data_IF_818982187180
#
_entry.id   IF_818982187180
#
_cell.length_a   1.000
_cell.length_b   1.000
_cell.length_c   1.000
_cell.angle_alpha   90.00
_cell.angle_beta   90.00
_cell.angle_gamma   90.00
#
_symmetry.space_group_name_H-M   'P 1'
#
loop_
_entity.id
_entity.type
_entity.pdbx_description
1 polymer ?
#
# COMPACT_ATOMS: atom_id res chain seq x y z
N UNK A 1 5.11 9.29 7.50
CA UNK A 1 4.43 9.30 6.66
C UNK A 1 3.99 7.96 7.29
N UNK A 2 2.48 8.54 7.44
CA UNK A 2 2.11 6.71 8.03
C UNK A 2 0.87 5.96 6.90
N UNK A 3 1.16 4.62 7.10
CA UNK A 3 0.46 3.77 6.00
C UNK A 3 -0.21 2.85 7.04
N UNK A 4 -1.72 2.58 6.69
CA UNK A 4 -2.70 1.88 7.36
C UNK A 4 -3.01 0.62 6.45
N UNK A 5 -2.94 -0.39 6.59
CA UNK A 5 -3.71 -1.35 5.71
C UNK A 5 -5.22 -1.54 6.02
N UNK A 6 -6.00 -0.84 4.86
CA UNK A 6 -7.43 -1.48 5.25
C UNK A 6 -8.42 -2.77 5.21
N UNK A 7 -7.13 -3.45 5.20
CA UNK A 7 -8.13 -4.57 5.57
C UNK A 7 -7.90 -4.81 7.11
N UNK A 8 -6.86 -5.35 8.10
CA UNK A 8 -6.15 -5.85 9.16
C UNK A 8 -5.94 -4.15 9.91
N UNK A 9 -6.10 -3.10 9.85
CA UNK A 9 -5.76 -1.77 10.23
C UNK A 9 -4.61 -1.15 10.64
N UNK A 10 -3.53 -2.23 10.46
CA UNK A 10 -2.04 -2.33 10.91
C UNK A 10 -1.91 -1.19 10.06
N UNK A 11 -0.47 -0.59 10.74
CA UNK A 11 0.07 0.87 10.58
C UNK A 11 1.58 0.15 10.72
N UNK A 12 2.14 1.47 9.82
CA UNK A 12 3.64 1.19 9.89
C UNK A 12 3.69 3.31 9.28
N UNK A 13 5.22 3.25 10.14
CA UNK A 13 5.77 4.99 9.44
C UNK A 13 6.76 4.76 8.94
N UNK A 14 6.78 5.46 7.81
CA UNK A 14 7.85 5.01 6.48
C UNK A 14 8.62 6.55 6.26
N UNK A 15 9.80 6.72 5.78
CA UNK A 15 10.35 7.93 4.90
C UNK A 15 10.21 7.37 3.47
N UNK A 16 10.16 8.63 3.16
CA UNK A 16 9.91 8.58 1.47
C UNK A 16 10.92 8.98 1.14
N UNK A 17 12.04 7.81 0.20
CA UNK A 17 13.30 8.16 -0.31
C UNK A 17 13.64 8.34 -1.67
N UNK A 18 12.29 7.66 -2.35
CA UNK A 18 12.20 7.39 -3.66
C UNK A 18 11.02 7.83 -4.87
N UNK A 19 11.23 8.42 -6.01
CA UNK A 19 10.22 8.43 -6.76
C UNK A 19 8.93 6.98 -7.08
N UNK A 20 8.01 7.27 -7.28
CA UNK A 20 7.30 6.04 -8.07
C UNK A 20 6.29 5.65 -6.89
N UNK A 21 5.94 4.55 -7.29
CA UNK A 21 5.75 3.35 -8.57
C UNK A 21 5.51 4.45 -9.61
N UNK A 22 5.47 3.65 -11.18
CA UNK A 22 5.23 4.13 -12.37
C UNK A 22 3.88 4.30 -12.54
N UNK A 23 2.83 4.99 -11.60
CA UNK A 23 1.42 4.77 -11.55
C UNK A 23 0.40 4.60 -12.47
N UNK A 24 1.00 5.28 -14.40
CA UNK A 24 0.61 5.19 -15.07
C UNK A 24 0.52 4.16 -15.37
N UNK A 25 1.30 3.24 -15.35
CA UNK A 25 1.34 2.02 -16.17
C UNK A 25 0.44 0.71 -15.46
N UNK A 26 -0.43 1.49 -14.91
CA UNK A 26 -1.03 0.88 -13.56
C UNK A 26 -2.68 1.56 -13.40
N UNK A 27 -2.79 2.17 -13.79
CA UNK A 27 -3.72 2.93 -13.56
C UNK A 27 -5.30 2.26 -13.65
N UNK A 28 -6.19 2.77 -12.90
CA UNK A 28 -7.32 1.79 -12.83
C UNK A 28 -7.54 0.04 -12.08
N UNK A 29 -5.44 0.06 -11.32
CA UNK A 29 -5.67 -1.56 -11.18
C UNK A 29 -6.01 -1.08 -9.46
N UNK A 30 -7.23 -2.56 -9.08
CA UNK A 30 -8.26 -1.99 -8.05
C UNK A 30 -7.63 -3.37 -7.34
N UNK A 31 -7.22 -2.62 -5.70
CA UNK A 31 -7.57 -4.45 -4.57
C UNK A 31 -8.25 -4.06 -3.84
N UNK A 32 -9.23 -4.86 -3.22
CA UNK A 32 -10.41 -4.80 -2.40
C UNK A 32 -10.49 -5.46 -0.95
N UNK A 33 -11.21 -4.81 -0.25
CA UNK A 33 -10.76 -5.75 0.83
C UNK A 33 -12.54 -5.60 1.71
N UNK A 34 -12.91 -6.31 2.07
CA UNK A 34 -14.94 -6.32 2.18
C UNK A 34 -15.38 -4.96 1.60
N UNK A 35 -15.56 -5.53 0.15
CA UNK A 35 -16.19 -4.70 -0.82
C UNK A 35 -16.02 -3.19 -1.40
N UNK A 36 -14.89 -3.08 -0.55
CA UNK A 36 -14.21 -1.33 -0.83
C UNK A 36 -12.99 -1.33 -1.30
N UNK A 37 -12.59 -0.75 -2.25
CA UNK A 37 -11.65 -0.68 -3.10
C UNK A 37 -10.69 -0.13 -3.44
N UNK A 38 -9.55 0.27 -3.42
CA UNK A 38 -8.64 0.82 -3.28
C UNK A 38 -8.24 1.02 -4.61
N UNK A 39 -7.55 1.34 -5.91
CA UNK A 39 -7.07 2.06 -7.10
C UNK A 39 -5.60 2.44 -6.98
N UNK A 40 -4.59 2.47 -8.07
CA UNK A 40 -3.76 2.69 -8.25
C UNK A 40 -2.68 2.27 -7.52
N UNK A 41 -1.62 2.43 -8.11
CA UNK A 41 -0.03 1.60 -7.61
C UNK A 41 0.59 3.21 -6.87
N UNK A 42 0.44 3.54 -5.96
CA UNK A 42 1.00 4.86 -5.09
C UNK A 42 2.11 5.18 -4.15
N UNK A 43 2.70 3.47 -3.73
CA UNK A 43 3.49 3.67 -2.71
C UNK A 43 4.02 1.85 -2.99
N UNK A 44 5.54 2.33 -2.77
CA UNK A 44 6.40 1.00 -3.03
C UNK A 44 7.19 1.07 -1.83
N UNK A 45 6.86 -0.41 -1.25
CA UNK A 45 7.28 -0.61 0.42
C UNK A 45 8.61 -1.10 0.08
N UNK A 46 9.38 -1.20 1.15
CA UNK A 46 10.14 -2.22 1.65
C UNK A 46 9.85 -3.34 2.10
N UNK A 47 10.28 -4.52 2.05
CA UNK A 47 10.08 -5.79 2.33
C UNK A 47 9.72 -5.86 3.60
N UNK A 48 10.48 -5.29 4.41
CA UNK A 48 10.47 -4.67 5.77
C UNK A 48 9.06 -3.93 6.38
N UNK A 49 8.69 -2.85 5.65
CA UNK A 49 7.87 -1.89 5.77
C UNK A 49 6.28 -2.58 5.51
N UNK A 50 6.60 -3.43 4.61
CA UNK A 50 5.28 -4.33 3.85
C UNK A 50 4.95 -5.39 4.81
N UNK A 51 5.86 -6.17 5.20
CA UNK A 51 5.71 -7.20 6.43
C UNK A 51 5.34 -6.72 7.41
N UNK A 52 4.87 -5.55 7.72
CA UNK A 52 4.36 -4.67 9.18
C UNK A 52 3.10 -4.76 9.08
N UNK A 53 2.52 -4.42 7.71
CA UNK A 53 1.09 -4.27 7.45
C UNK A 53 0.30 -5.56 6.21
N UNK A 54 1.32 -6.72 6.35
CA UNK A 54 0.84 -7.84 5.57
C UNK A 54 1.90 -8.60 5.03
N UNK A 55 1.35 -9.37 4.24
CA UNK A 55 2.33 -10.53 3.83
C UNK A 55 3.14 -10.62 2.52
N UNK A 56 3.93 -10.83 2.30
CA UNK A 56 4.49 -10.43 0.92
C UNK A 56 4.36 -11.10 -0.13
N UNK A 57 3.49 -12.47 0.40
CA UNK A 57 2.79 -13.37 -0.26
C UNK A 57 1.54 -12.55 -0.99
N UNK A 58 1.48 -11.78 -0.24
CA UNK A 58 0.06 -10.87 -1.27
C UNK A 58 0.18 -9.91 -2.14
N UNK A 59 1.41 -9.59 -2.20
CA UNK A 59 2.28 -8.65 -3.47
C UNK A 59 1.20 -7.54 -3.50
N UNK A 60 0.46 -7.25 -3.19
CA UNK A 60 -0.09 -5.87 -3.18
C UNK A 60 -0.93 -5.48 -1.89
N UNK A 61 -1.52 -4.70 -1.69
CA UNK A 61 -2.79 -4.23 -0.25
C UNK A 61 -3.16 -2.87 -0.64
N UNK A 62 -4.74 -2.99 -0.34
CA UNK A 62 -5.60 -1.58 -0.08
C UNK A 62 -4.98 -0.70 0.92
N UNK A 63 -4.13 0.43 0.74
CA UNK A 63 -4.19 0.96 2.31
C UNK A 63 -4.44 2.86 2.02
N UNK A 64 -4.35 3.40 2.85
CA UNK A 64 -4.61 4.61 3.32
C UNK A 64 -3.45 5.09 3.81
N UNK A 65 -3.07 6.24 3.26
CA UNK A 65 -1.81 7.52 3.60
C UNK A 65 -2.60 8.52 4.68
N UNK A 66 -1.90 8.46 5.78
CA UNK A 66 -2.35 9.49 6.22
C UNK A 66 -0.86 10.17 7.34
N UNK A 67 -1.13 11.38 7.77
CA UNK A 67 -0.24 12.20 8.83
C UNK A 67 0.14 11.54 10.02
#
# INVERSE_FOLDING_TARGET
>A
MNIRHQCSGATVCITITDCGPRTKDWCGEATCCNGACRTNRVLDLTPAAFSAIGNLSSGKLPVYIYE
#
